data_IF_529300103498
#
_entry.id   IF_529300103498
#
_cell.length_a   1.000
_cell.length_b   1.000
_cell.length_c   1.000
_cell.angle_alpha   90.00
_cell.angle_beta   90.00
_cell.angle_gamma   90.00
#
_symmetry.space_group_name_H-M   'P 1'
#
loop_
_entity.id
_entity.type
_entity.pdbx_description
1 polymer ?
#
# COMPACT_ATOMS: atom_id res chain seq x y z
N UNK A 1 -8.58 -36.91 16.84
CA UNK A 1 -8.57 -35.22 16.73
C UNK A 1 -8.87 -34.45 17.81
N UNK A 2 -7.75 -34.28 18.35
CA UNK A 2 -7.74 -33.37 19.64
C UNK A 2 -7.97 -31.75 19.33
N UNK A 3 -9.28 -31.01 19.12
CA UNK A 3 -9.44 -29.76 19.02
C UNK A 3 -8.70 -28.84 20.20
N UNK A 4 -7.61 -28.76 20.20
CA UNK A 4 -7.15 -28.17 20.83
C UNK A 4 -7.43 -26.25 21.02
N UNK A 5 -7.55 -25.70 21.92
CA UNK A 5 -8.31 -24.56 22.20
C UNK A 5 -7.07 -23.18 21.93
N UNK A 6 -7.28 -22.65 20.40
CA UNK A 6 -6.64 -21.76 20.03
C UNK A 6 -7.36 -20.41 20.79
N UNK A 7 -5.50 -19.79 21.44
CA UNK A 7 -6.37 -18.42 22.44
C UNK A 7 -6.21 -17.64 21.08
N UNK A 8 -7.27 -16.48 21.39
CA UNK A 8 -7.56 -15.08 20.78
C UNK A 8 -6.27 -14.73 20.54
N UNK A 9 -5.28 -14.55 21.46
CA UNK A 9 -3.70 -13.60 21.10
C UNK A 9 -2.91 -14.74 19.85
N UNK A 10 -3.20 -16.03 20.17
CA UNK A 10 -2.53 -16.83 19.33
C UNK A 10 -3.09 -16.87 17.70
N UNK A 11 -3.66 -16.46 17.85
CA UNK A 11 -4.99 -15.93 16.46
C UNK A 11 -4.21 -15.02 15.77
N UNK A 12 -4.26 -13.43 16.78
CA UNK A 12 -3.82 -12.01 16.45
C UNK A 12 -2.73 -11.74 15.84
N UNK A 13 -1.64 -12.75 17.07
CA UNK A 13 -0.24 -12.50 16.46
C UNK A 13 0.31 -13.10 15.43
N UNK A 14 -0.42 -14.50 15.18
CA UNK A 14 -0.03 -15.15 13.68
C UNK A 14 -0.56 -14.25 12.87
N UNK A 15 -1.77 -13.62 13.02
CA UNK A 15 -2.07 -13.43 11.54
C UNK A 15 -1.28 -11.88 11.16
N UNK A 16 -1.17 -10.52 12.41
CA UNK A 16 -0.12 -9.75 12.35
C UNK A 16 1.63 -9.94 12.00
N UNK A 17 1.89 -10.88 12.59
CA UNK A 17 3.35 -11.67 11.81
C UNK A 17 3.01 -11.48 10.64
N UNK A 18 2.04 -12.19 9.89
CA UNK A 18 1.73 -12.13 8.57
C UNK A 18 1.76 -10.89 7.55
N UNK A 19 0.63 -10.07 7.74
CA UNK A 19 0.80 -8.70 7.59
C UNK A 19 1.93 -7.96 7.53
N UNK A 20 2.78 -8.09 8.93
CA UNK A 20 4.52 -7.61 8.67
C UNK A 20 5.06 -7.92 7.48
N UNK A 21 4.86 -9.57 7.62
CA UNK A 21 6.45 -9.94 6.61
C UNK A 21 5.63 -9.55 5.21
N UNK A 22 4.47 -9.30 4.60
CA UNK A 22 3.62 -8.76 3.27
C UNK A 22 4.33 -7.48 3.43
N UNK A 23 3.74 -6.65 4.41
CA UNK A 23 4.22 -5.25 4.52
C UNK A 23 5.42 -5.23 4.31
N UNK A 24 6.83 -5.76 5.02
CA UNK A 24 8.13 -5.51 4.72
C UNK A 24 8.60 -6.07 2.91
N UNK A 25 8.04 -6.77 2.79
CA UNK A 25 8.28 -7.74 1.57
C UNK A 25 7.68 -6.47 0.29
N UNK A 26 6.99 -6.40 0.31
CA UNK A 26 6.26 -5.35 -0.57
C UNK A 26 6.53 -3.40 -0.37
N UNK A 27 7.15 -3.34 0.90
CA UNK A 27 8.07 -2.07 1.10
C UNK A 27 9.27 -1.73 0.66
N UNK A 28 9.50 -2.69 -0.02
CA UNK A 28 11.13 -2.72 -0.38
C UNK A 28 10.43 -2.37 -2.51
N UNK A 29 9.87 -3.18 -2.46
CA UNK A 29 9.46 -2.90 -3.93
C UNK A 29 8.62 -1.85 -4.46
N UNK A 30 7.89 -1.09 -3.15
CA UNK A 30 6.49 0.23 -3.99
C UNK A 30 7.04 1.01 -3.75
N UNK A 31 8.18 1.70 -3.37
CA UNK A 31 8.69 2.78 -3.49
C UNK A 31 9.65 2.99 -4.45
N UNK A 32 10.47 1.96 -5.29
CA UNK A 32 10.62 1.99 -6.47
C UNK A 32 9.93 2.37 -7.87
N UNK A 33 9.44 0.94 -7.79
CA UNK A 33 7.55 1.22 -8.61
C UNK A 33 6.86 2.73 -8.64
N UNK A 34 6.63 2.88 -7.46
CA UNK A 34 6.06 4.18 -7.68
C UNK A 34 7.11 5.46 -8.22
N UNK A 35 8.48 5.54 -7.80
CA UNK A 35 9.21 6.37 -9.10
C UNK A 35 9.24 6.42 -10.51
N UNK A 36 9.25 4.91 -10.67
CA UNK A 36 9.03 4.47 -11.95
C UNK A 36 7.78 4.89 -12.76
N UNK A 37 6.83 4.49 -11.92
CA UNK A 37 5.16 5.42 -12.63
C UNK A 37 5.00 6.16 -12.45
N UNK A 38 5.96 7.59 -11.67
CA UNK A 38 5.90 9.10 -12.06
C UNK A 38 6.56 9.05 -13.06
N UNK A 39 8.11 8.82 -12.79
CA UNK A 39 8.48 9.28 -14.17
C UNK A 39 7.62 8.65 -15.67
N UNK A 40 7.09 7.83 -15.51
CA UNK A 40 6.05 7.19 -16.74
C UNK A 40 4.88 8.68 -16.89
N UNK A 41 4.18 8.77 -16.04
CA UNK A 41 3.36 9.54 -15.81
C UNK A 41 3.73 10.91 -16.20
N UNK A 42 4.53 11.29 -15.94
CA UNK A 42 5.51 12.76 -16.41
C UNK A 42 5.63 12.77 -17.95
N UNK A 43 6.32 11.62 -18.09
CA UNK A 43 6.45 11.47 -19.90
C UNK A 43 5.38 12.08 -20.44
N UNK A 44 4.14 10.81 -19.95
CA UNK A 44 2.75 10.80 -20.93
C UNK A 44 2.16 12.21 -20.32
N UNK A 45 1.92 13.05 -19.43
CA UNK A 45 1.84 14.34 -19.40
C UNK A 45 2.45 15.19 -20.22
N UNK A 46 3.77 15.33 -20.62
CA UNK A 46 4.59 16.18 -21.28
C UNK A 46 4.02 16.01 -22.55
N UNK A 47 4.18 14.62 -23.34
CA UNK A 47 4.23 14.34 -24.49
C UNK A 47 2.18 14.30 -24.70
N UNK A 48 1.62 14.29 -24.09
CA UNK A 48 0.33 15.05 -24.15
C UNK A 48 0.30 16.08 -24.39
N UNK A 49 0.73 17.37 -23.68
CA UNK A 49 1.05 18.70 -23.68
C UNK A 49 1.44 19.01 -25.24
N UNK A 50 2.86 18.41 -25.58
CA UNK A 50 3.63 18.89 -26.62
C UNK A 50 2.35 18.43 -27.55
N UNK A 51 1.77 17.17 -27.83
CA UNK A 51 1.44 16.82 -28.67
C UNK A 51 -0.25 17.52 -29.09
N UNK A 52 -0.66 18.44 -27.92
CA UNK A 52 -2.02 18.74 -27.34
C UNK A 52 -3.10 17.66 -27.43
N UNK A 53 -3.01 16.20 -26.93
CA UNK A 53 -3.24 15.21 -26.74
C UNK A 53 -4.00 14.66 -25.18
N UNK A 54 -5.65 15.52 -25.59
CA UNK A 54 -5.99 15.35 -24.06
C UNK A 54 -5.98 14.12 -23.62
N UNK A 55 -6.24 12.84 -24.69
CA UNK A 55 -6.44 11.55 -24.15
C UNK A 55 -4.79 11.29 -23.48
N UNK A 56 -4.07 11.37 -23.97
CA UNK A 56 -2.26 10.73 -23.67
C UNK A 56 -2.48 11.99 -21.91
N UNK A 57 -2.54 13.01 -22.00
CA UNK A 57 -2.55 13.95 -20.86
C UNK A 57 -2.86 13.73 -19.60
N UNK A 58 -4.65 12.99 -19.83
CA UNK A 58 -5.19 12.66 -18.67
C UNK A 58 -4.80 11.32 -18.96
N UNK A 59 -4.38 10.36 -19.00
CA UNK A 59 -3.60 8.81 -18.92
C UNK A 59 -2.72 9.29 -17.76
N UNK A 60 -1.63 10.38 -17.76
CA UNK A 60 -0.45 10.54 -17.69
C UNK A 60 -1.25 10.89 -15.81
N UNK A 61 -2.16 11.79 -15.99
CA UNK A 61 -2.43 12.76 -14.87
C UNK A 61 -3.42 11.49 -13.95
N UNK A 62 -4.36 10.39 -14.39
CA UNK A 62 -4.74 9.09 -14.07
C UNK A 62 -3.84 8.36 -13.24
N UNK A 63 -2.57 8.03 -14.18
CA UNK A 63 -1.50 7.05 -13.21
C UNK A 63 -0.90 8.38 -12.11
N UNK A 64 -0.83 9.32 -12.57
CA UNK A 64 -0.16 10.10 -11.16
C UNK A 64 -0.88 9.70 -10.13
N UNK A 65 -2.03 10.42 -9.96
CA UNK A 65 -3.15 10.53 -9.34
C UNK A 65 -3.34 9.00 -8.07
N UNK A 66 -3.20 7.39 -9.29
CA UNK A 66 -3.51 6.52 -8.88
C UNK A 66 -2.02 5.87 -7.50
N UNK A 67 -1.39 6.35 -8.05
CA UNK A 67 0.38 5.84 -7.72
C UNK A 67 0.16 6.88 -6.60
N UNK A 68 0.01 8.16 -6.58
CA UNK A 68 0.19 9.18 -5.22
C UNK A 68 -1.17 8.16 -3.86
N UNK A 69 -2.08 7.90 -4.37
CA UNK A 69 -3.05 7.53 -3.74
C UNK A 69 -2.53 5.92 -3.17
N UNK A 70 -2.01 4.75 -4.22
CA UNK A 70 -1.13 4.23 -3.49
C UNK A 70 -0.13 4.25 -2.07
N UNK A 71 0.44 5.19 -2.48
CA UNK A 71 1.72 5.77 -1.74
C UNK A 71 1.07 6.23 -0.23
N UNK A 72 -0.07 6.55 -0.37
CA UNK A 72 -0.54 7.28 1.20
C UNK A 72 -1.37 6.18 1.76
N UNK A 73 -1.68 5.10 1.12
CA UNK A 73 -2.67 4.14 2.00
C UNK A 73 -1.16 3.13 2.37
N UNK A 74 0.14 2.89 0.90
CA UNK A 74 0.87 2.68 1.83
C UNK A 74 1.68 3.36 3.80
N UNK A 75 1.64 3.97 3.69
CA UNK A 75 2.42 5.39 4.73
C UNK A 75 1.30 5.02 5.97
N UNK A 76 -0.51 4.95 5.39
CA UNK A 76 -0.99 4.59 6.56
C UNK A 76 -0.97 3.44 7.08
N UNK A 77 -0.09 1.96 6.42
CA UNK A 77 -0.88 0.91 6.75
C UNK A 77 0.06 0.80 8.37
N UNK A 78 1.53 1.17 8.76
CA UNK A 78 2.21 1.23 10.33
C UNK A 78 0.78 1.98 10.91
N UNK A 79 0.41 2.89 10.75
CA UNK A 79 -0.71 3.61 11.61
C UNK A 79 -2.20 2.11 11.92
N UNK A 80 -2.77 1.94 10.84
CA UNK A 80 -3.44 0.96 11.01
C UNK A 80 -3.34 -0.04 11.94
N UNK A 81 -1.73 -0.96 12.02
CA UNK A 81 -1.20 -2.10 12.25
C UNK A 81 -1.38 -1.89 14.06
N UNK A 82 -0.54 -0.21 14.05
CA UNK A 82 -0.80 0.39 15.50
C UNK A 82 -2.55 0.45 16.35
N UNK A 83 -3.46 0.65 15.22
CA UNK A 83 -4.62 0.66 16.21
C UNK A 83 -4.73 -0.92 16.22
N UNK A 84 -4.39 -1.99 16.01
CA UNK A 84 -4.92 -3.40 15.73
C UNK A 84 -4.07 -3.78 16.99
N UNK A 85 -3.45 -2.88 17.09
CA UNK A 85 -2.55 -3.64 18.57
C UNK A 85 -3.51 -2.94 19.44
N UNK A 86 -3.19 -1.78 19.73
CA UNK A 86 -4.04 -1.14 20.71
C UNK A 86 -5.64 -1.66 21.09
N UNK A 87 -6.29 -1.94 19.91
CA UNK A 87 -7.29 -2.85 20.23
C UNK A 87 -7.06 -4.23 20.91
N UNK A 88 -5.46 -4.87 20.81
CA UNK A 88 -5.51 -6.22 21.05
C UNK A 88 -5.51 -5.86 22.98
N UNK A 89 -4.60 -4.80 23.38
CA UNK A 89 -4.40 -4.37 24.45
C UNK A 89 -5.23 -4.01 25.45
N UNK A 90 -6.92 -3.59 24.81
CA UNK A 90 -7.89 -2.86 25.55
C UNK A 90 -9.17 -4.38 25.86
N UNK A 91 -8.76 -5.11 24.95
CA UNK A 91 -9.79 -6.71 25.00
C UNK A 91 -9.43 -7.60 25.99
N UNK A 92 -8.20 -7.65 26.40
CA UNK A 92 -6.85 -8.08 27.63
C UNK A 92 -7.04 -7.34 28.98
#
# INVERSE_FOLDING_TARGET
MEIKPVSPEIVSDKLTKVILVFYKTISEIIYPLAILGYCISVILIITGSCFHSRTVMKMGIVNFCVITLVLISYFFMPSFIGILKSIETILR
#
